data_IF_172409803434
#
_entry.id   IF_172409803434
#
_cell.length_a   1.000
_cell.length_b   1.000
_cell.length_c   1.000
_cell.angle_alpha   90.00
_cell.angle_beta   90.00
_cell.angle_gamma   90.00
#
_symmetry.space_group_name_H-M   'P 1'
#
loop_
_entity.id
_entity.type
_entity.pdbx_description
1 polymer ?
#
# COMPACT_ATOMS: atom_id res chain seq x y z
N UNK A 1 -8.10 -10.77 -7.35
CA UNK A 1 -7.14 -10.97 -7.94
C UNK A 1 -6.06 -10.52 -7.16
N UNK A 2 -5.00 -11.36 -7.00
CA UNK A 2 -3.71 -11.15 -6.17
C UNK A 2 -2.77 -11.12 -6.81
N UNK A 3 -1.63 -11.81 -6.60
CA UNK A 3 -0.22 -11.45 -7.34
C UNK A 3 0.05 -11.45 -8.64
N UNK A 4 -0.34 -11.85 -9.09
CA UNK A 4 -0.69 -12.37 -10.84
C UNK A 4 -0.10 -11.31 -11.69
N UNK A 5 -1.02 -9.96 -11.24
CA UNK A 5 -0.40 -9.06 -12.10
C UNK A 5 1.31 -8.10 -11.73
N UNK A 6 1.20 -8.16 -10.53
CA UNK A 6 2.50 -7.87 -9.89
C UNK A 6 3.55 -9.29 -10.48
N UNK A 7 3.39 -10.47 -10.39
CA UNK A 7 4.34 -11.18 -10.85
C UNK A 7 4.83 -10.98 -12.80
N UNK A 8 3.50 -10.38 -13.27
CA UNK A 8 3.50 -10.32 -14.47
C UNK A 8 4.13 -8.80 -14.83
N UNK A 9 4.52 -8.06 -14.07
CA UNK A 9 5.10 -6.80 -14.03
C UNK A 9 6.52 -6.99 -14.03
N UNK A 10 6.83 -7.92 -13.40
CA UNK A 10 8.22 -7.96 -12.74
C UNK A 10 8.84 -8.95 -13.97
N UNK A 11 10.28 -8.62 -14.00
CA UNK A 11 11.75 -9.58 -14.39
C UNK A 11 12.35 -9.90 -12.89
N UNK A 12 12.32 -10.95 -12.67
CA UNK A 12 12.79 -11.11 -11.62
C UNK A 12 14.43 -12.03 -11.34
N UNK A 13 14.92 -11.90 -12.56
CA UNK A 13 16.05 -12.12 -13.02
C UNK A 13 17.09 -10.87 -13.20
N UNK A 14 16.21 -9.96 -12.96
CA UNK A 14 16.83 -8.28 -13.52
C UNK A 14 16.70 -7.69 -11.46
N UNK A 15 14.92 -7.96 -11.24
CA UNK A 15 14.91 -7.24 -9.85
C UNK A 15 15.58 -7.85 -9.03
N UNK A 16 15.87 -7.58 -7.79
CA UNK A 16 15.16 -7.58 -6.40
C UNK A 16 14.56 -7.93 -5.42
N UNK A 17 13.12 -7.64 -6.10
CA UNK A 17 12.05 -6.97 -5.49
C UNK A 17 12.07 -9.35 -5.32
N UNK A 18 11.33 -9.23 -4.14
CA UNK A 18 10.62 -10.40 -4.20
C UNK A 18 9.60 -10.95 -4.97
N UNK A 19 9.77 -12.47 -5.25
CA UNK A 19 8.95 -13.07 -5.77
C UNK A 19 7.50 -13.77 -5.14
N UNK A 20 7.51 -14.24 -4.34
CA UNK A 20 6.59 -14.05 -3.26
C UNK A 20 6.75 -14.15 -2.01
N UNK A 21 6.32 -14.18 -0.60
CA UNK A 21 6.81 -14.15 0.67
C UNK A 21 5.55 -15.35 1.46
N UNK A 22 6.15 -16.16 2.19
CA UNK A 22 5.71 -17.03 2.93
C UNK A 22 4.76 -15.98 4.01
N UNK A 23 3.51 -16.39 4.48
CA UNK A 23 2.52 -15.16 4.98
C UNK A 23 2.31 -15.92 6.34
N UNK A 24 3.09 -16.29 7.16
CA UNK A 24 3.32 -16.69 8.12
C UNK A 24 3.28 -15.71 9.33
N UNK A 25 2.18 -15.24 9.80
CA UNK A 25 2.05 -13.82 10.56
C UNK A 25 1.91 -12.59 10.87
N UNK A 26 2.43 -12.09 9.12
CA UNK A 26 1.95 -10.50 9.12
C UNK A 26 0.56 -9.70 8.61
N UNK A 27 -0.26 -10.17 9.39
CA UNK A 27 -1.30 -9.14 8.70
C UNK A 27 -1.74 -7.73 10.07
N UNK A 28 -2.04 -6.74 9.39
CA UNK A 28 -2.40 -5.78 10.25
C UNK A 28 -1.00 -4.79 10.09
N UNK A 29 -0.31 -5.02 9.39
CA UNK A 29 1.16 -4.36 9.32
C UNK A 29 0.91 -3.29 8.00
N UNK A 30 1.46 -2.15 8.48
CA UNK A 30 1.70 -1.15 7.22
C UNK A 30 2.81 -1.04 6.85
N UNK A 31 3.44 -0.56 5.81
CA UNK A 31 4.68 0.25 5.54
C UNK A 31 4.15 1.16 4.33
N UNK A 32 5.11 2.45 4.51
CA UNK A 32 5.20 3.76 3.35
C UNK A 32 6.62 3.73 3.24
N UNK A 33 6.66 3.54 1.86
CA UNK A 33 7.80 3.24 0.96
C UNK A 33 8.37 4.65 0.33
N UNK A 34 9.09 5.12 0.33
CA UNK A 34 9.86 6.49 -0.36
C UNK A 34 9.91 5.76 -1.83
N UNK A 35 9.77 5.82 -2.94
CA UNK A 35 9.97 5.76 -4.22
C UNK A 35 10.54 6.71 -5.11
N UNK A 36 11.56 6.68 -5.46
CA UNK A 36 12.07 7.82 -6.41
C UNK A 36 12.39 6.69 -7.84
N UNK A 37 11.01 6.60 -8.26
CA UNK A 37 10.66 6.57 -10.05
C UNK A 37 11.13 7.48 -10.46
N UNK A 38 10.38 7.64 -11.66
CA UNK A 38 10.58 8.32 -13.17
C UNK A 38 9.58 9.58 -12.41
N UNK A 39 8.63 9.47 -11.49
CA UNK A 39 8.31 10.41 -10.00
C UNK A 39 8.32 10.28 -9.21
N UNK A 40 8.66 10.86 -7.98
CA UNK A 40 8.98 10.78 -6.81
C UNK A 40 7.85 11.17 -6.04
N UNK A 41 7.24 9.84 -5.23
CA UNK A 41 6.05 9.21 -4.46
C UNK A 41 6.26 8.48 -3.53
N UNK A 42 5.42 8.21 -2.96
CA UNK A 42 5.58 7.66 -1.42
C UNK A 42 4.07 6.07 -2.11
N UNK A 43 4.75 4.86 -1.81
CA UNK A 43 4.10 3.98 -1.71
C UNK A 43 3.77 3.68 -0.23
N UNK A 44 2.18 3.56 -0.18
CA UNK A 44 1.57 3.29 1.11
C UNK A 44 0.73 1.84 0.84
N UNK A 45 1.16 0.87 1.72
CA UNK A 45 0.57 -0.68 1.71
C UNK A 45 0.26 -1.23 2.90
N UNK A 46 -0.68 -1.86 3.03
CA UNK A 46 -1.18 -2.69 4.05
C UNK A 46 -1.43 -3.93 3.75
N UNK A 47 -0.79 -4.56 4.67
CA UNK A 47 -0.96 -5.84 5.01
C UNK A 47 -2.50 -6.39 5.34
N UNK A 48 -3.12 -6.85 4.59
CA UNK A 48 -4.38 -8.04 4.81
C UNK A 48 -4.93 -8.61 3.28
N UNK A 49 -6.04 -9.20 4.03
CA UNK A 49 -6.90 -10.61 3.02
C UNK A 49 -6.87 -9.82 1.53
N UNK A 50 -6.65 -10.38 0.48
CA UNK A 50 -6.96 -10.08 -1.12
C UNK A 50 -8.05 -9.54 -1.39
N UNK A 51 -9.50 -9.97 -0.53
CA UNK A 51 -10.35 -9.64 -1.08
C UNK A 51 -11.11 -8.29 0.48
N UNK A 52 -10.47 -8.21 0.75
CA UNK A 52 -10.87 -7.13 2.14
C UNK A 52 -11.60 -6.02 1.31
N UNK A 53 -11.04 -5.26 0.30
CA UNK A 53 -11.65 -4.57 -0.48
C UNK A 53 -13.17 -4.72 -0.99
N UNK A 54 -13.62 -5.70 -1.26
CA UNK A 54 -15.03 -6.61 -1.78
C UNK A 54 -15.26 -6.98 -0.95
N UNK A 55 -15.43 -7.61 -0.22
CA UNK A 55 -16.31 -8.49 1.22
C UNK A 55 -16.00 -7.82 2.70
N UNK A 56 -17.60 -8.16 2.86
CA UNK A 56 -17.46 -7.59 4.50
C UNK A 56 -16.89 -8.52 5.05
N UNK A 57 -16.49 -9.74 4.97
CA UNK A 57 -15.61 -11.18 5.63
C UNK A 57 -14.45 -11.32 5.03
N UNK A 58 -13.66 -10.57 4.99
CA UNK A 58 -12.52 -10.93 4.42
C UNK A 58 -12.10 -12.49 4.30
N UNK A 59 -11.02 -13.13 3.24
CA UNK A 59 -10.59 -14.56 3.04
C UNK A 59 -9.92 -14.34 2.15
N UNK A 60 -8.89 -15.57 2.41
CA UNK A 60 -7.62 -15.92 0.98
C UNK A 60 -6.34 -15.08 1.60
N UNK A 61 -5.84 -15.23 0.96
CA UNK A 61 -4.14 -14.59 1.07
C UNK A 61 -3.92 -13.42 1.68
N UNK A 62 -2.87 -13.30 2.42
CA UNK A 62 -2.12 -11.92 2.92
C UNK A 62 -1.28 -11.71 1.89
N UNK A 63 -1.74 -10.05 1.55
CA UNK A 63 -0.94 -9.40 0.33
C UNK A 63 -1.23 -8.09 1.07
N UNK A 64 -0.05 -7.26 0.21
CA UNK A 64 -0.42 -5.84 0.78
C UNK A 64 -0.98 -4.86 -0.29
N UNK A 65 -1.94 -4.52 -0.43
CA UNK A 65 -2.75 -3.52 -0.95
C UNK A 65 -2.22 -2.00 -0.77
N UNK A 66 -1.99 -1.66 -1.93
CA UNK A 66 -0.95 -1.03 -2.01
C UNK A 66 -1.70 0.21 -2.81
N UNK A 67 -1.07 1.92 -2.50
CA UNK A 67 -1.61 2.96 -2.82
C UNK A 67 -0.47 3.98 -3.46
N UNK A 68 -0.02 4.09 -4.67
CA UNK A 68 0.48 5.21 -4.77
C UNK A 68 -0.02 6.72 -4.29
N UNK A 69 0.87 7.26 -3.19
CA UNK A 69 0.95 8.78 -2.85
C UNK A 69 1.97 10.10 -3.21
N UNK A 70 1.62 11.00 -4.23
CA UNK A 70 2.71 11.83 -4.77
C UNK A 70 3.20 12.26 -3.86
N UNK A 71 2.87 12.27 -2.06
CA UNK A 71 3.49 14.13 -1.35
C UNK A 71 3.64 12.78 0.23
N UNK A 72 3.59 11.88 0.16
CA UNK A 72 3.33 11.09 1.58
C UNK A 72 1.39 10.77 2.11
N UNK A 73 1.26 9.51 2.99
CA UNK A 73 -0.01 10.65 4.41
C UNK A 73 -0.47 11.50 4.50
N UNK A 74 -1.32 12.26 4.65
CA UNK A 74 -1.42 13.29 5.47
C UNK A 74 -1.38 13.54 7.11
N UNK A 75 -0.27 13.89 7.21
CA UNK A 75 0.35 14.61 8.70
C UNK A 75 -1.00 15.03 9.42
N UNK A 76 -1.34 16.17 9.19
CA UNK A 76 -2.38 16.92 9.91
C UNK A 76 -3.81 17.04 8.86
N UNK A 77 -4.72 17.14 10.07
CA UNK A 77 -5.84 16.82 10.07
C UNK A 77 -6.68 18.19 8.84
N UNK A 78 -7.10 17.67 8.27
CA UNK A 78 -8.11 18.83 7.13
C UNK A 78 -7.14 18.53 5.50
N UNK A 79 -6.13 18.40 5.51
CA UNK A 79 -5.78 17.69 4.32
C UNK A 79 -6.09 16.37 3.19
N UNK A 80 -6.33 16.47 2.25
CA UNK A 80 -6.95 15.15 1.46
C UNK A 80 -5.49 15.24 0.52
N UNK A 81 -4.87 13.81 0.22
CA UNK A 81 -3.80 13.92 -1.04
C UNK A 81 -4.87 12.05 -1.84
N UNK A 82 -4.58 12.66 -2.89
CA UNK A 82 -4.60 11.47 -3.86
C UNK A 82 -3.93 9.81 -3.60
N UNK A 83 -4.41 9.12 -3.60
CA UNK A 83 -3.75 7.71 -3.39
C UNK A 83 -4.51 6.93 -4.80
N UNK A 84 -3.54 6.50 -5.87
CA UNK A 84 -3.56 6.17 -6.68
C UNK A 84 -3.59 4.11 -6.38
N UNK A 85 -4.49 3.70 -6.17
CA UNK A 85 -4.27 2.09 -6.27
C UNK A 85 -3.33 1.74 -7.00
N UNK A 86 -2.80 0.52 -6.91
CA UNK A 86 -1.43 -0.21 -7.50
C UNK A 86 -1.74 -1.78 -7.56
N UNK A 87 -0.87 -2.39 -8.30
CA UNK A 87 -1.46 -3.87 -8.14
C UNK A 87 -0.56 -4.22 -6.35
N UNK A 88 -1.81 -5.25 -6.26
CA UNK A 88 -1.07 -6.24 -4.87
C UNK A 88 -0.02 -6.35 -4.74
N UNK A 89 1.38 -6.64 -3.69
CA UNK A 89 2.47 -6.60 -3.65
C UNK A 89 2.48 -8.16 -2.92
N UNK A 90 3.22 -8.94 -2.45
CA UNK A 90 3.49 -9.92 -2.27
C UNK A 90 4.07 -9.36 -0.18
N UNK A 91 3.71 -9.86 0.68
CA UNK A 91 3.97 -10.22 2.23
C UNK A 91 5.63 -9.73 2.51
N UNK A 92 5.99 -10.46 1.46
CA UNK A 92 8.12 -10.56 2.25
C UNK A 92 8.09 -8.65 1.55
N UNK A 93 7.68 -8.14 0.52
CA UNK A 93 7.66 -6.76 -0.22
C UNK A 93 7.94 -5.81 1.41
N UNK A 94 7.19 -5.73 2.39
CA UNK A 94 7.13 -5.18 3.63
C UNK A 94 8.57 -4.45 3.97
N UNK A 95 9.21 -5.21 3.65
CA UNK A 95 10.89 -5.04 4.31
C UNK A 95 11.79 -4.96 3.05
N UNK A 96 11.44 -4.33 1.72
CA UNK A 96 11.86 -4.27 0.45
C UNK A 96 13.07 -2.84 0.62
N UNK A 97 14.03 -2.40 0.45
CA UNK A 97 15.09 -1.56 0.48
C UNK A 97 15.62 -1.83 -0.56
N UNK A 98 16.00 -1.28 -1.81
CA UNK A 98 16.66 -1.45 -2.62
C UNK A 98 16.19 -0.50 -3.99
N UNK A 99 17.68 -0.80 -5.38
CA UNK A 99 17.06 0.01 -6.63
C UNK A 99 16.49 -0.72 -7.09
N UNK A 100 15.31 -0.52 -7.82
CA UNK A 100 14.49 -1.37 -9.11
C UNK A 100 15.67 -0.97 -10.22
N UNK A 101 15.96 -2.02 -11.32
CA UNK A 101 17.02 -1.81 -12.03
C UNK A 101 16.03 -0.44 -13.06
N UNK A 102 16.75 0.21 -14.07
CA UNK A 102 16.32 1.07 -15.31
C UNK A 102 15.88 -0.05 -15.82
N UNK A 103 14.62 0.42 -17.21
CA UNK A 103 13.68 -0.49 -17.78
C UNK A 103 12.80 -1.36 -17.08
N UNK A 104 12.99 -1.94 -15.76
CA UNK A 104 11.67 -2.41 -15.03
C UNK A 104 10.94 -1.45 -14.85
N UNK A 105 9.88 -2.25 -14.84
CA UNK A 105 8.66 -1.21 -14.34
C UNK A 105 8.65 -1.03 -12.53
N UNK A 106 8.64 0.17 -12.35
CA UNK A 106 8.82 0.58 -11.14
C UNK A 106 10.29 1.32 -10.71
N UNK A 107 11.02 1.19 -11.62
CA UNK A 107 12.59 1.56 -11.83
C UNK A 107 13.10 3.00 -10.61
N UNK A 108 13.88 2.66 -10.12
CA UNK A 108 14.11 3.47 -9.42
C UNK A 108 14.66 2.86 -7.63
N UNK A 109 14.98 4.26 -6.59
CA UNK A 109 15.44 3.69 -5.27
C UNK A 109 13.84 3.08 -4.81
N UNK A 110 13.82 2.07 -3.90
CA UNK A 110 12.87 2.33 -2.56
C UNK A 110 12.98 2.08 -1.47
N UNK A 111 12.76 2.88 -0.28
CA UNK A 111 13.63 3.08 1.03
C UNK A 111 12.35 3.09 1.84
N UNK A 112 12.51 2.40 3.22
CA UNK A 112 10.87 2.41 3.82
C UNK A 112 11.11 3.76 4.61
N UNK A 113 10.25 4.73 4.82
CA UNK A 113 9.83 5.89 5.07
C UNK A 113 9.26 5.54 6.39
N UNK A 114 8.62 4.64 6.47
CA UNK A 114 7.81 4.65 8.02
C UNK A 114 6.85 2.93 7.57
N UNK A 115 7.12 2.17 8.87
CA UNK A 115 6.48 1.26 9.43
C UNK A 115 6.30 0.90 10.83
N UNK A 116 4.84 0.48 10.81
CA UNK A 116 4.25 0.21 12.36
C UNK A 116 2.85 -0.78 11.80
N UNK A 117 2.49 -1.24 12.79
CA UNK A 117 0.82 -1.95 12.80
C UNK A 117 -0.39 -0.91 12.77
N UNK A 118 -1.21 -1.51 12.37
CA UNK A 118 -2.71 -0.51 11.80
C UNK A 118 -3.92 -1.51 12.81
N UNK A 119 -4.42 -1.04 12.85
CA UNK A 119 -5.98 -1.27 13.33
C UNK A 119 -7.21 -0.60 12.36
N UNK A 120 -8.04 -1.94 11.80
CA UNK A 120 -9.08 -1.51 10.88
C UNK A 120 -10.03 -0.98 11.69
N UNK A 121 -10.64 -0.15 11.69
CA UNK A 121 -11.79 0.86 12.83
C UNK A 121 -13.17 0.56 12.46
N UNK A 122 -13.35 0.28 10.89
CA UNK A 122 -14.85 0.39 9.89
C UNK A 122 -14.34 0.47 8.73
N UNK A 123 -15.33 -0.60 7.78
CA UNK A 123 -15.02 -0.95 6.71
C UNK A 123 -16.26 -0.57 6.05
N UNK A 124 -16.41 -0.36 4.98
CA UNK A 124 -17.72 -0.67 3.49
C UNK A 124 -16.96 -0.47 2.16
N UNK A 125 -17.59 -1.06 1.41
CA UNK A 125 -17.66 -1.60 -0.28
C UNK A 125 -16.40 -0.41 -0.97
N UNK A 126 -16.53 0.82 -0.20
CA UNK A 126 -15.85 2.32 -0.92
C UNK A 126 -15.38 3.12 -0.18
N UNK A 127 -14.67 2.77 1.25
CA UNK A 127 -14.12 3.40 2.49
C UNK A 127 -13.86 2.85 3.37
N UNK A 128 -12.54 2.73 4.07
CA UNK A 128 -12.39 2.40 5.69
C UNK A 128 -11.41 3.27 6.24
N UNK A 129 -11.74 3.11 7.49
CA UNK A 129 -11.46 3.42 8.52
C UNK A 129 -9.94 2.71 9.31
N UNK A 130 -8.72 3.19 9.36
CA UNK A 130 -7.82 2.26 10.36
C UNK A 130 -7.28 3.53 11.58
N UNK A 131 -6.49 2.84 12.36
CA UNK A 131 -5.76 3.61 12.94
C UNK A 131 -4.26 3.01 12.76
N UNK A 132 -3.45 4.05 12.21
CA UNK A 132 -2.09 3.71 12.20
C UNK A 132 -0.99 3.75 13.31
N UNK A 133 -0.17 3.27 13.72
CA UNK A 133 0.65 3.05 14.54
C UNK A 133 1.96 3.01 14.27
N UNK A 134 2.43 4.10 13.60
CA UNK A 134 4.57 3.72 13.02
C UNK A 134 4.79 4.79 13.57
N UNK A 135 6.18 5.18 13.49
CA UNK A 135 7.24 5.84 14.01
C UNK A 135 7.11 7.54 13.81
N UNK A 136 6.79 7.35 12.22
CA UNK A 136 6.12 8.87 11.71
C UNK A 136 4.57 9.47 11.44
N UNK A 137 4.30 8.23 11.32
CA UNK A 137 2.66 8.23 10.99
C UNK A 137 1.72 8.10 12.42
N UNK A 138 0.81 8.41 12.52
CA UNK A 138 0.39 8.12 14.02
C UNK A 138 -1.41 8.90 14.36
N UNK A 139 -2.57 7.77 14.65
CA UNK A 139 -3.53 8.65 14.76
C UNK A 139 -4.53 7.72 13.22
N UNK A 140 -5.66 8.30 13.39
CA UNK A 140 -6.91 7.86 12.52
C UNK A 140 -6.68 8.38 11.03
N UNK A 141 -7.07 7.55 10.01
CA UNK A 141 -7.06 7.97 8.81
C UNK A 141 -7.87 6.93 7.84
N UNK A 142 -8.60 7.96 6.80
CA UNK A 142 -9.68 7.21 6.01
C UNK A 142 -8.83 7.42 4.90
N UNK A 143 -9.59 5.97 4.05
CA UNK A 143 -10.02 6.18 2.50
C UNK A 143 -11.00 5.82 1.77
N UNK A 144 -11.08 6.65 1.11
CA UNK A 144 -12.08 6.71 0.35
C UNK A 144 -12.25 6.83 -0.86
N UNK A 145 -12.94 5.60 -1.99
CA UNK A 145 -13.08 5.83 -3.18
C UNK A 145 -14.43 6.33 -3.75
N UNK A 146 -14.51 7.29 -4.48
CA UNK A 146 -15.72 8.41 -4.71
C UNK A 146 -16.63 7.82 -5.51
N UNK A 147 -17.77 7.84 -5.97
CA UNK A 147 -18.36 7.35 -7.26
C UNK A 147 -17.93 7.91 -8.62
N UNK A 148 -17.24 9.54 -7.83
CA UNK A 148 -17.17 9.89 -9.13
C UNK A 148 -15.44 9.61 -10.05
N UNK A 149 -14.85 9.05 -9.06
CA UNK A 149 -13.54 8.64 -9.05
C UNK A 149 -13.42 7.60 -10.24
N UNK A 150 -12.14 7.23 -10.52
CA UNK A 150 -11.80 6.24 -11.21
C UNK A 150 -11.65 4.84 -10.20
N UNK A 151 -12.02 4.00 -10.41
CA UNK A 151 -11.64 2.68 -9.27
C UNK A 151 -10.49 2.52 -8.54
N UNK A 152 -9.45 3.03 -9.22
CA UNK A 152 -8.10 2.97 -8.48
C UNK A 152 -7.77 4.23 -8.01
N UNK A 153 -8.69 5.26 -7.91
CA UNK A 153 -8.32 6.57 -7.24
C UNK A 153 -8.91 6.68 -6.57
N UNK A 154 -8.28 6.75 -4.85
CA UNK A 154 -8.47 7.13 -3.82
C UNK A 154 -8.34 8.35 -3.19
N UNK A 155 -8.96 8.91 -1.83
CA UNK A 155 -8.54 10.09 -1.10
C UNK A 155 -8.27 9.24 0.41
N UNK A 156 -7.38 10.05 0.52
CA UNK A 156 -6.80 9.38 2.12
C UNK A 156 -6.70 11.04 2.96
N UNK A 157 -6.73 10.80 3.94
CA UNK A 157 -6.99 12.26 4.80
C UNK A 157 -7.23 11.52 6.49
N UNK A 158 -6.46 12.36 6.99
CA UNK A 158 -6.05 12.34 9.14
C UNK A 158 -7.59 12.57 9.18
N UNK A 159 -8.32 12.05 10.41
CA UNK A 159 -9.73 12.10 10.82
C UNK A 159 -9.46 12.95 11.87
N UNK A 160 -8.64 13.09 12.30
CA UNK A 160 -8.24 13.32 14.19
C UNK A 160 -6.71 14.22 14.29
#
# INVERSE_FOLDING_TARGET
>A
MGLEEYQKKRNFDKTNEPLSGDSETVENVFVIQEHNASSHHFDFRLAMKEDFLVSDKPKGAIVLKSWAIPKTVPVVPGEKRLAVMTEDHPPSYLNFEGEIPKGEYGAGSVKIWDKGDYQVLSQSKNSFKIHLNGQKINGNYALVNTKFSKENQWLIFKVD
#
